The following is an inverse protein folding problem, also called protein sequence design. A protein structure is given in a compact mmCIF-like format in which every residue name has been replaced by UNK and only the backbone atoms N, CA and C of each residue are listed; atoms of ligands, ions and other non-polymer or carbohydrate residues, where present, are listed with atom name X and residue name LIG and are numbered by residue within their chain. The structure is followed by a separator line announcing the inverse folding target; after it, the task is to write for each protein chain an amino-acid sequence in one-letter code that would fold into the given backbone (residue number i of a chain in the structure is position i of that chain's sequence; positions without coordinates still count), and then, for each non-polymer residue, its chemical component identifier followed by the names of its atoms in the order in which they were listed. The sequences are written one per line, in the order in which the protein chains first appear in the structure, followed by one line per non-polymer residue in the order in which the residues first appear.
data_IF_261539709022
#
_entry.id   IF_261539709022
#
_cell.length_a   1.000
_cell.length_b   1.000
_cell.length_c   1.000
_cell.angle_alpha   90.00
_cell.angle_beta   90.00
_cell.angle_gamma   90.00
#
_symmetry.space_group_name_H-M   'P 1'
#
loop_
_entity.id
_entity.type
_entity.pdbx_description
1 polymer ?
#
# COMPACT_ATOMS: atom_id res chain seq x y z
N UNK A 1 26.75 6.72 -1.75
CA UNK A 1 25.87 5.93 -1.90
C UNK A 1 25.63 5.58 -3.11
N UNK A 2 26.42 7.01 -3.99
CA UNK A 2 26.04 6.55 -5.66
C UNK A 2 24.75 6.79 -5.91
N UNK A 3 23.87 7.59 -5.84
CA UNK A 3 22.19 8.15 -6.22
C UNK A 3 23.00 9.05 -7.42
N UNK A 4 22.44 9.15 -8.68
CA UNK A 4 22.56 10.10 -9.77
C UNK A 4 21.79 11.41 -9.42
N UNK A 5 20.76 11.83 -8.25
CA UNK A 5 19.59 12.39 -8.41
C UNK A 5 18.90 12.19 -7.65
N UNK A 6 18.42 13.25 -6.83
CA UNK A 6 16.69 13.36 -5.75
C UNK A 6 15.84 12.96 -6.47
N UNK A 7 15.41 11.62 -5.16
CA UNK A 7 13.92 11.64 -6.10
C UNK A 7 12.70 12.30 -5.34
N UNK A 8 11.55 12.18 -6.20
CA UNK A 8 10.78 13.91 -6.06
C UNK A 8 10.19 14.34 -4.61
N UNK A 9 10.49 12.98 -3.68
CA UNK A 9 9.89 13.35 -2.26
C UNK A 9 11.68 14.41 -2.09
N UNK A 10 12.95 13.55 -1.84
CA UNK A 10 13.69 14.05 -1.08
C UNK A 10 14.34 15.17 -2.03
N UNK A 11 13.78 15.81 -2.94
CA UNK A 11 13.90 17.08 -3.86
C UNK A 11 12.77 17.95 -2.93
N UNK A 12 11.96 17.63 -2.45
CA UNK A 12 10.40 19.11 -1.85
C UNK A 12 10.85 18.40 -0.28
N UNK A 13 11.07 17.24 0.29
CA UNK A 13 11.48 17.33 1.60
C UNK A 13 12.37 17.33 2.41
N UNK A 14 13.80 17.27 1.83
CA UNK A 14 15.17 17.78 2.28
C UNK A 14 15.27 19.61 2.28
N UNK A 15 14.91 20.14 1.29
CA UNK A 15 14.82 21.91 1.72
C UNK A 15 14.16 22.31 2.80
N UNK A 16 13.04 21.81 2.53
CA UNK A 16 11.95 22.20 3.06
C UNK A 16 12.40 21.81 4.89
N UNK A 17 12.55 20.91 5.25
CA UNK A 17 13.22 20.34 6.16
C UNK A 17 14.64 21.44 6.65
N UNK A 18 15.24 21.33 6.23
CA UNK A 18 16.54 22.56 6.50
C UNK A 18 16.63 23.87 6.24
N UNK A 19 15.57 24.44 5.44
CA UNK A 19 15.11 25.44 5.52
C UNK A 19 14.16 26.29 6.57
N UNK A 20 13.57 25.07 7.81
CA UNK A 20 12.83 25.09 8.88
C UNK A 20 13.17 25.33 9.99
N UNK A 21 15.10 25.46 9.92
CA UNK A 21 15.55 25.20 10.72
C UNK A 21 16.46 26.88 10.77
N UNK A 22 16.40 27.06 10.28
CA UNK A 22 17.37 28.96 9.55
C UNK A 22 15.81 30.29 9.74
N UNK A 23 15.05 29.54 8.97
CA UNK A 23 13.58 30.59 9.31
C UNK A 23 13.13 30.85 10.69
N UNK A 24 13.38 31.28 11.70
CA UNK A 24 12.70 32.28 12.93
C UNK A 24 11.58 31.26 13.22
N UNK A 25 11.04 31.65 14.53
CA UNK A 25 10.08 31.29 15.25
C UNK A 25 8.32 31.21 14.66
N UNK A 26 8.47 31.49 13.21
CA UNK A 26 7.05 31.50 12.52
C UNK A 26 7.25 30.31 11.36
N UNK A 27 8.49 29.38 11.36
CA UNK A 27 7.99 28.52 10.24
C UNK A 27 8.08 27.25 11.06
N UNK A 28 7.00 26.36 10.69
CA UNK A 28 6.27 24.72 10.59
C UNK A 28 7.79 23.54 11.00
N UNK A 29 7.83 23.40 12.24
CA UNK A 29 8.69 22.29 12.53
C UNK A 29 8.52 20.69 12.26
N UNK A 30 7.09 20.97 11.87
CA UNK A 30 6.55 19.38 12.13
C UNK A 30 6.15 19.74 10.51
N UNK A 31 6.14 18.00 9.83
CA UNK A 31 5.98 17.75 8.82
C UNK A 31 5.66 16.41 8.32
N UNK A 32 4.66 16.43 7.72
CA UNK A 32 3.73 15.50 7.02
C UNK A 32 4.47 15.08 5.82
N UNK A 33 5.23 14.01 5.67
CA UNK A 33 5.85 13.50 3.81
C UNK A 33 5.13 12.35 3.56
N UNK A 34 4.38 12.84 2.75
CA UNK A 34 3.22 11.77 1.46
C UNK A 34 4.15 11.28 0.72
N UNK A 35 4.09 10.03 -0.27
CA UNK A 35 5.22 9.75 -0.73
C UNK A 35 4.95 7.75 -1.20
N UNK A 36 4.72 6.70 -2.05
CA UNK A 36 4.77 5.85 -2.59
C UNK A 36 5.60 5.13 -1.67
N UNK A 37 5.84 3.74 -1.36
CA UNK A 37 6.61 2.93 -0.37
C UNK A 37 7.70 2.88 -1.65
N UNK A 38 9.21 2.89 -1.25
CA UNK A 38 10.33 2.81 -2.35
C UNK A 38 10.78 4.13 -3.10
N UNK A 39 10.37 4.79 -2.60
CA UNK A 39 10.32 6.66 -3.55
C UNK A 39 11.39 7.02 -2.47
N UNK A 40 12.26 6.33 -1.68
CA UNK A 40 13.47 6.90 -1.03
C UNK A 40 12.93 7.96 0.40
N UNK A 41 11.78 7.87 0.61
CA UNK A 41 11.11 8.43 1.96
C UNK A 41 12.26 8.42 3.41
N UNK A 42 12.86 7.09 3.54
CA UNK A 42 14.66 7.26 4.36
C UNK A 42 15.30 8.44 4.23
N UNK A 43 15.47 8.19 3.18
CA UNK A 43 16.66 9.66 2.90
C UNK A 43 16.49 10.79 3.01
N UNK A 44 15.12 10.89 2.58
CA UNK A 44 14.55 12.80 2.43
C UNK A 44 14.21 13.01 3.90
N UNK A 45 13.98 11.67 5.43
CA UNK A 45 13.94 12.64 6.50
C UNK A 45 15.35 12.23 7.33
N UNK A 46 16.74 11.40 6.68
CA UNK A 46 17.46 10.81 7.11
C UNK A 46 18.66 11.84 6.70
N UNK A 47 18.53 12.35 5.95
CA UNK A 47 19.63 13.94 5.06
C UNK A 47 19.15 14.74 6.55
N UNK A 48 18.43 15.19 5.82
CA UNK A 48 17.92 16.68 7.35
C UNK A 48 18.48 16.09 8.54
N UNK A 49 18.20 15.25 8.89
CA UNK A 49 17.89 14.54 10.10
C UNK A 49 19.70 14.42 10.44
N UNK A 50 20.43 14.29 9.84
CA UNK A 50 21.60 13.96 9.92
C UNK A 50 22.87 15.31 9.82
N UNK A 51 22.06 16.25 8.79
CA UNK A 51 22.77 17.40 8.94
C UNK A 51 22.69 18.22 9.84
N UNK A 52 21.28 18.41 10.72
CA UNK A 52 21.01 19.03 11.89
C UNK A 52 21.64 19.05 12.89
N UNK A 53 21.50 17.73 13.35
CA UNK A 53 22.39 17.10 14.35
C UNK A 53 24.22 16.91 14.49
N UNK A 54 24.54 16.70 13.10
CA UNK A 54 26.16 17.38 12.92
C UNK A 54 26.12 18.60 13.12
N UNK A 55 25.11 19.88 12.94
CA UNK A 55 25.62 21.24 12.79
C UNK A 55 25.26 21.74 14.65
N UNK A 56 24.31 20.70 15.08
CA UNK A 56 24.43 21.53 17.00
C UNK A 56 24.67 20.50 17.41
N UNK A 57 25.89 21.10 17.97
CA UNK A 57 26.28 20.02 19.39
C UNK A 57 25.75 19.71 20.01
N UNK A 58 25.41 18.83 20.90
CA UNK A 58 25.10 18.27 22.33
C UNK A 58 25.20 19.38 23.41
N UNK A 59 23.74 19.97 23.64
CA UNK A 59 24.03 20.88 24.97
C UNK A 59 25.17 20.46 26.14
N UNK A 60 26.20 20.71 26.50
CA UNK A 60 27.30 20.98 27.32
C UNK A 60 26.70 21.16 28.77
N UNK A 61 26.17 20.00 29.68
CA UNK A 61 25.88 20.34 31.16
C UNK A 61 26.93 20.32 31.74
N UNK A 62 27.59 22.02 32.19
CA UNK A 62 28.44 21.84 32.68
C UNK A 62 29.02 21.13 33.93
N UNK A 63 30.19 20.51 33.94
CA UNK A 63 31.26 19.81 34.66
C UNK A 63 31.19 18.38 35.46
N UNK A 64 30.04 18.04 35.04
CA UNK A 64 29.97 16.62 35.69
C UNK A 64 29.54 15.47 34.89
N UNK A 65 30.66 14.28 34.97
CA UNK A 65 30.13 13.20 33.84
C UNK A 65 28.67 13.16 33.23
N UNK A 66 28.58 13.41 32.39
CA UNK A 66 27.55 13.05 31.96
C UNK A 66 26.62 12.18 31.81
N UNK A 67 25.41 12.16 31.74
CA UNK A 67 24.91 10.88 32.17
C UNK A 67 24.48 10.31 30.65
N UNK A 68 25.40 9.20 29.86
CA UNK A 68 25.22 8.47 28.21
C UNK A 68 23.73 8.94 27.43
N UNK A 69 22.27 8.49 28.87
CA UNK A 69 20.98 8.60 27.98
C UNK A 69 21.36 10.09 27.77
N UNK A 70 21.06 11.59 28.45
CA UNK A 70 21.09 12.77 27.93
C UNK A 70 21.30 12.56 26.39
N UNK A 71 22.22 11.91 25.63
CA UNK A 71 22.62 12.32 24.03
C UNK A 71 21.75 11.73 23.25
N UNK A 72 20.60 11.03 23.57
CA UNK A 72 19.31 11.38 22.87
C UNK A 72 19.31 12.42 21.84
N UNK A 73 19.36 12.51 20.92
CA UNK A 73 18.13 14.07 20.11
C UNK A 73 17.70 13.88 18.91
N UNK A 74 17.58 12.64 18.56
CA UNK A 74 16.49 11.85 17.43
C UNK A 74 15.74 10.30 17.85
N UNK A 75 14.47 10.23 17.97
CA UNK A 75 14.11 9.41 18.22
C UNK A 75 13.14 8.76 16.32
N UNK A 76 13.26 7.64 15.53
CA UNK A 76 12.62 7.17 14.39
C UNK A 76 11.63 6.29 14.64
N UNK A 77 10.12 6.04 14.70
CA UNK A 77 9.69 5.03 14.78
C UNK A 77 9.72 4.23 13.99
N UNK A 78 9.25 3.24 13.99
CA UNK A 78 9.07 2.41 12.64
C UNK A 78 8.24 1.06 12.98
N UNK A 79 7.12 0.44 11.94
CA UNK A 79 6.52 -1.02 12.38
C UNK A 79 7.30 -2.01 12.37
N UNK A 80 7.98 -2.15 12.00
CA UNK A 80 8.87 -3.37 12.11
C UNK A 80 10.33 -3.54 12.88
N UNK A 81 10.70 -4.79 12.72
CA UNK A 81 11.94 -4.62 13.20
C UNK A 81 13.25 -4.92 12.63
N UNK A 82 12.83 -5.70 11.36
CA UNK A 82 13.52 -5.38 10.06
C UNK A 82 13.64 -4.17 9.48
N UNK A 83 12.62 -3.47 9.06
CA UNK A 83 12.70 -1.98 9.09
C UNK A 83 13.63 -1.02 10.00
N UNK A 84 13.17 -1.12 11.36
CA UNK A 84 14.43 -0.74 11.90
C UNK A 84 15.61 -0.82 12.09
N UNK A 85 16.24 -2.12 11.69
CA UNK A 85 17.26 -2.49 11.44
C UNK A 85 18.32 -2.14 10.51
N UNK A 86 17.10 -1.99 9.26
CA UNK A 86 17.31 -1.29 7.78
C UNK A 86 17.68 0.16 8.09
N UNK A 87 16.60 1.22 8.76
CA UNK A 87 16.68 2.39 8.52
C UNK A 87 17.75 3.10 9.47
N UNK A 88 18.21 2.15 10.42
CA UNK A 88 19.48 2.54 11.33
C UNK A 88 20.66 2.25 10.58
N UNK A 89 21.17 1.30 9.38
CA UNK A 89 22.01 1.00 9.18
C UNK A 89 22.29 2.05 7.33
N UNK A 90 20.98 2.41 7.13
CA UNK A 90 21.09 3.37 5.97
C UNK A 90 21.43 4.24 7.09
N UNK A 91 20.70 5.24 7.85
CA UNK A 91 21.66 6.22 9.03
C UNK A 91 22.68 6.15 9.05
N UNK A 92 23.67 5.37 9.65
CA UNK A 92 24.76 5.22 9.60
C UNK A 92 25.90 4.95 8.93
N UNK A 93 25.29 4.94 7.49
CA UNK A 93 26.23 5.03 6.51
C UNK A 93 26.20 6.62 6.30
N UNK A 94 24.71 7.41 6.12
CA UNK A 94 24.85 8.88 5.81
C UNK A 94 26.00 9.31 7.14
N UNK A 95 25.92 9.23 8.31
CA UNK A 95 26.81 9.62 9.17
C UNK A 95 28.17 8.81 9.14
N UNK A 96 28.42 8.26 8.74
CA UNK A 96 29.85 7.69 8.61
C UNK A 96 31.48 8.15 8.86
N UNK A 97 31.79 8.62 9.48
CA UNK A 97 33.22 9.46 9.99
C UNK A 97 32.86 10.38 10.69
N UNK A 98 31.56 10.57 11.49
CA UNK A 98 30.81 11.44 12.69
C UNK A 98 30.63 10.67 13.67
N UNK A 99 30.92 11.46 14.65
CA UNK A 99 30.52 11.24 16.34
C UNK A 99 29.25 10.58 16.83
N UNK A 100 28.15 10.49 15.46
CA UNK A 100 27.32 10.27 15.91
C UNK A 100 26.91 9.27 15.97
N UNK A 101 26.03 8.13 16.60
CA UNK A 101 25.89 6.91 17.08
C UNK A 101 24.81 6.53 17.29
N UNK A 102 24.03 5.67 16.33
CA UNK A 102 22.63 4.90 15.73
C UNK A 102 22.46 3.84 16.07
N UNK A 103 21.49 3.70 16.54
CA UNK A 103 20.94 2.22 17.41
C UNK A 103 19.82 1.62 17.14
N UNK A 104 19.84 0.46 16.49
CA UNK A 104 18.16 -0.14 16.32
C UNK A 104 17.56 -0.83 17.58
N UNK A 105 16.28 -0.63 18.16
CA UNK A 105 15.54 -1.03 19.25
C UNK A 105 14.33 -1.76 18.72
N UNK A 106 14.07 -3.07 18.76
CA UNK A 106 12.88 -3.76 18.78
C UNK A 106 12.65 -4.90 19.81
N UNK A 107 10.94 -5.37 19.93
CA UNK A 107 10.98 -6.50 20.67
C UNK A 107 11.20 -7.56 20.03
N UNK A 108 10.62 -8.72 21.12
CA UNK A 108 11.28 -9.72 20.89
C UNK A 108 12.75 -10.46 20.86
N UNK A 109 13.13 -9.91 21.51
CA UNK A 109 14.26 -10.19 21.58
C UNK A 109 14.73 -9.81 22.72
N UNK A 110 16.26 -10.18 23.44
CA UNK A 110 16.42 -9.55 24.93
C UNK A 110 16.50 -8.29 25.34
N UNK A 111 16.19 -7.52 25.85
CA UNK A 111 16.47 -6.41 26.23
C UNK A 111 17.31 -6.01 26.86
N UNK A 112 18.39 -6.66 27.81
CA UNK A 112 19.76 -6.29 28.33
C UNK A 112 20.86 -5.63 27.19
N UNK A 113 20.78 -6.64 25.82
CA UNK A 113 22.12 -5.74 24.95
C UNK A 113 21.55 -4.36 24.39
N UNK A 114 20.27 -3.66 24.18
CA UNK A 114 19.99 -2.77 24.05
C UNK A 114 20.23 -1.47 24.90
N UNK A 115 20.08 -2.04 25.97
CA UNK A 115 19.57 -1.17 27.30
C UNK A 115 21.76 -0.64 27.14
N UNK A 116 22.23 -1.47 27.75
CA UNK A 116 23.65 -1.93 27.35
C UNK A 116 24.34 -0.63 26.39
N UNK A 117 23.86 -0.41 25.29
CA UNK A 117 24.13 -0.29 23.73
C UNK A 117 23.31 1.26 23.89
N UNK A 118 21.74 1.87 24.63
CA UNK A 118 21.73 2.99 24.87
C UNK A 118 22.63 3.31 26.12
N UNK A 119 23.35 3.01 27.09
CA UNK A 119 23.93 3.86 28.33
C UNK A 119 25.12 3.89 28.14
N UNK A 120 25.76 3.26 26.74
CA UNK A 120 27.04 3.76 26.33
C UNK A 120 27.11 5.42 25.08
N UNK A 121 25.71 6.12 25.51
CA UNK A 121 25.61 7.36 24.75
C UNK A 121 24.67 6.76 23.14
N UNK A 122 23.85 7.01 22.83
CA UNK A 122 23.40 7.43 21.66
C UNK A 122 22.31 8.49 20.94
N UNK A 123 22.98 9.05 19.79
CA UNK A 123 22.66 10.40 19.32
C UNK A 123 21.17 10.08 18.46
N UNK A 124 20.97 8.87 17.88
CA UNK A 124 19.72 8.46 16.88
C UNK A 124 19.26 7.30 17.81
N UNK A 125 17.93 7.13 17.91
CA UNK A 125 17.48 5.74 18.03
C UNK A 125 16.26 5.44 16.97
N UNK A 126 16.55 4.53 15.85
CA UNK A 126 15.80 3.58 15.52
C UNK A 126 14.76 2.61 16.23
N UNK A 127 13.67 2.61 16.40
CA UNK A 127 12.74 2.15 17.28
C UNK A 127 11.31 1.63 16.87
N UNK A 128 11.35 0.29 17.43
CA UNK A 128 9.66 -0.26 17.35
C UNK A 128 8.87 0.10 18.24
N UNK A 129 7.72 0.88 17.94
CA UNK A 129 6.77 1.79 19.20
C UNK A 129 6.62 1.13 20.92
N UNK A 130 6.48 -0.48 20.28
CA UNK A 130 6.43 -1.07 21.64
C UNK A 130 7.59 -1.01 22.39
N UNK A 131 9.41 -1.63 21.77
CA UNK A 131 10.07 -1.09 22.65
C UNK A 131 10.40 -0.36 22.98
N UNK A 132 10.25 0.84 22.19
CA UNK A 132 10.47 2.09 22.17
C UNK A 132 9.94 2.23 24.03
N UNK A 133 8.75 2.37 23.52
CA UNK A 133 7.95 2.30 25.07
C UNK A 133 8.25 1.81 26.46
N UNK A 134 8.52 0.30 26.13
CA UNK A 134 9.19 -0.62 27.50
C UNK A 134 10.51 0.39 27.59
N UNK A 135 11.41 0.88 27.00
CA UNK A 135 12.58 1.55 27.47
C UNK A 135 12.42 2.35 28.19
N UNK A 136 11.44 2.77 27.96
CA UNK A 136 11.05 4.93 28.23
C UNK A 136 10.45 4.40 29.45
N UNK A 137 9.44 3.01 30.02
CA UNK A 137 8.98 3.13 30.90
C UNK A 137 9.98 2.50 32.22
N UNK A 138 10.88 1.92 31.63
CA UNK A 138 12.18 1.17 32.23
C UNK A 138 13.41 2.35 32.81
N UNK A 139 13.04 3.64 32.41
CA UNK A 139 13.90 4.97 32.16
C UNK A 139 15.38 4.18 32.12
N UNK A 140 15.37 3.29 31.01
CA UNK A 140 16.72 3.08 29.69
C UNK A 140 16.81 4.22 29.06
N UNK A 141 15.71 4.88 28.51
CA UNK A 141 15.85 5.75 27.38
C UNK A 141 14.88 7.23 27.96
N UNK A 142 15.34 7.96 27.80
CA UNK A 142 15.17 9.45 28.29
C UNK A 142 14.65 10.16 27.12
N UNK A 143 13.42 10.92 26.59
CA UNK A 143 13.12 11.72 25.95
C UNK A 143 13.89 13.18 26.18
N UNK A 144 14.19 13.38 27.13
CA UNK A 144 14.38 14.52 27.94
C UNK A 144 15.12 15.22 26.48
N UNK A 145 15.96 15.25 25.95
CA UNK A 145 16.61 15.67 25.06
C UNK A 145 16.46 15.77 23.85
N UNK A 146 15.33 15.39 23.40
CA UNK A 146 15.01 15.23 21.76
C UNK A 146 14.39 16.40 21.12
N UNK A 147 15.12 16.42 20.26
CA UNK A 147 15.07 17.60 19.06
C UNK A 147 14.15 17.04 18.00
N UNK A 148 14.23 15.64 17.90
CA UNK A 148 13.31 15.49 16.62
C UNK A 148 12.63 13.84 16.83
N UNK A 149 11.30 13.73 16.50
CA UNK A 149 10.45 12.53 16.31
C UNK A 149 10.56 12.43 15.25
N UNK A 150 10.74 11.36 14.58
CA UNK A 150 10.37 10.78 13.17
C UNK A 150 9.31 9.64 13.47
N UNK A 151 8.00 9.43 12.60
CA UNK A 151 7.23 8.42 12.12
C UNK A 151 7.01 8.14 11.10
N UNK A 152 8.36 6.86 10.64
CA UNK A 152 7.89 6.52 8.92
C UNK A 152 6.69 5.33 9.21
N UNK A 153 6.74 5.16 7.97
CA UNK A 153 5.42 4.47 7.32
C UNK A 153 4.42 4.19 8.66
N UNK A 154 3.47 5.38 8.88
CA UNK A 154 2.74 5.59 9.90
C UNK A 154 1.45 4.90 9.40
N UNK A 155 0.79 4.65 8.71
CA UNK A 155 0.07 4.12 8.26
C UNK A 155 0.01 2.07 8.15
N UNK A 156 1.02 2.03 8.28
CA UNK A 156 1.40 0.77 8.79
C UNK A 156 2.06 0.41 10.18
N UNK A 157 1.84 1.78 11.04
CA UNK A 157 1.74 1.27 12.28
C UNK A 157 0.21 1.62 12.48
N UNK A 158 -0.29 2.03 11.60
CA UNK A 158 -1.75 2.39 12.03
C UNK A 158 -2.25 0.24 11.88
N UNK A 159 -2.08 -0.66 10.58
CA UNK A 159 -2.38 -1.41 10.59
C UNK A 159 -2.12 -2.28 11.67
N UNK A 160 -0.88 -2.22 12.04
CA UNK A 160 -0.26 -3.32 12.98
C UNK A 160 -1.07 -3.13 14.51
N UNK A 161 -1.79 -1.72 14.26
CA UNK A 161 -2.45 -1.80 15.91
C UNK A 161 -1.48 -1.15 16.47
N UNK A 162 -0.37 -0.38 16.23
CA UNK A 162 1.03 0.37 17.38
C UNK A 162 0.39 1.94 17.32
N UNK A 163 -0.65 2.06 16.82
CA UNK A 163 -1.14 3.62 17.09
C UNK A 163 -1.08 4.16 18.49
N UNK A 164 -1.51 3.42 19.43
CA UNK A 164 -2.05 3.84 20.86
C UNK A 164 0.04 4.28 21.28
N UNK A 165 0.55 3.29 20.86
CA UNK A 165 1.98 3.55 21.36
C UNK A 165 2.96 4.88 20.77
N UNK A 166 2.47 4.79 19.64
CA UNK A 166 2.97 5.64 18.95
C UNK A 166 2.57 6.92 19.58
N UNK A 167 1.34 7.27 19.33
CA UNK A 167 0.65 8.39 20.64
C UNK A 167 1.38 8.88 22.11
N UNK A 168 1.37 7.81 22.32
CA UNK A 168 1.88 7.70 23.89
C UNK A 168 3.50 8.01 23.95
N UNK A 169 4.40 7.62 22.67
CA UNK A 169 5.70 8.59 22.63
C UNK A 169 5.65 9.56 22.39
N UNK A 170 4.81 10.06 21.49
CA UNK A 170 4.64 11.16 20.73
C UNK A 170 4.18 12.32 21.88
N UNK A 171 3.41 11.76 22.99
CA UNK A 171 3.06 12.69 23.87
C UNK A 171 3.73 13.03 25.09
N UNK A 172 5.11 12.53 25.39
CA UNK A 172 6.25 12.25 26.04
C UNK A 172 7.28 13.16 25.25
N UNK A 173 7.14 13.41 24.30
CA UNK A 173 8.32 14.19 23.39
C UNK A 173 8.36 15.93 24.43
N UNK A 174 9.65 16.06 24.67
CA UNK A 174 9.13 17.88 24.95
C UNK A 174 8.41 18.73 23.82
N UNK A 175 7.71 19.63 24.56
CA UNK A 175 7.15 20.84 23.32
C UNK A 175 8.02 21.39 22.63
N UNK A 176 7.94 22.19 21.13
CA UNK A 176 8.19 22.62 20.33
C UNK A 176 9.54 21.85 19.67
N UNK A 177 10.06 20.81 20.27
CA UNK A 177 10.55 19.42 19.38
C UNK A 177 9.50 19.32 17.61
N UNK A 178 10.74 19.35 16.81
CA UNK A 178 9.99 18.85 15.56
C UNK A 178 9.53 17.62 15.53
N UNK A 179 8.08 16.83 15.09
CA UNK A 179 7.84 15.75 14.76
C UNK A 179 7.70 15.83 13.14
N UNK A 180 8.15 14.81 12.59
CA UNK A 180 7.64 14.54 11.14
C UNK A 180 7.33 13.32 11.33
N UNK A 181 6.26 12.94 10.55
CA UNK A 181 5.54 11.92 9.60
C UNK A 181 5.87 11.55 8.36
N UNK A 182 6.15 10.69 8.12
CA UNK A 182 5.82 10.09 6.84
C UNK A 182 5.34 8.56 6.44
N UNK A 183 4.64 8.41 5.39
CA UNK A 183 3.70 7.36 5.07
C UNK A 183 3.31 7.50 3.69
N UNK A 184 2.73 6.44 3.19
CA UNK A 184 2.26 6.34 1.54
C UNK A 184 0.67 6.89 1.54
N UNK A 185 -0.29 6.56 3.16
CA UNK A 185 -1.19 7.18 2.72
C UNK A 185 -1.83 7.56 4.21
N UNK A 186 -2.53 8.72 3.75
CA UNK A 186 -2.81 9.10 4.99
C UNK A 186 -4.54 9.19 5.71
N UNK A 187 -4.80 7.91 6.19
CA UNK A 187 -5.84 7.03 6.90
C UNK A 187 -6.28 7.86 7.94
N UNK A 188 -7.77 8.25 8.27
CA UNK A 188 -8.54 8.98 9.05
C UNK A 188 -7.54 8.57 10.86
N UNK A 189 -7.38 7.82 11.26
CA UNK A 189 -7.05 7.00 12.33
C UNK A 189 -5.33 8.19 12.68
N UNK A 190 -4.53 7.98 11.88
CA UNK A 190 -3.28 8.79 11.07
C UNK A 190 -3.52 10.43 11.11
N UNK A 191 -4.58 10.59 10.52
CA UNK A 191 -5.09 12.09 10.75
C UNK A 191 -5.56 12.90 11.66
N UNK A 192 -6.28 11.45 12.72
CA UNK A 192 -6.48 12.19 14.06
C UNK A 192 -5.42 11.97 14.73
N UNK A 193 -4.66 11.40 14.75
CA UNK A 193 -2.93 11.03 15.33
C UNK A 193 -2.00 12.83 15.17
N UNK A 194 -2.49 13.34 14.01
CA UNK A 194 -1.44 14.39 13.35
C UNK A 194 -2.20 15.31 14.12
N UNK A 195 -3.80 15.77 14.18
CA UNK A 195 -4.18 16.75 14.67
C UNK A 195 -4.14 16.77 15.86
N UNK A 196 -3.91 15.90 16.54
CA UNK A 196 -3.80 15.70 18.35
C UNK A 196 -2.21 15.91 18.46
N UNK A 197 -1.05 16.02 17.73
CA UNK A 197 0.21 15.68 18.16
C UNK A 197 1.20 16.32 17.50
N UNK A 198 0.66 17.03 16.20
CA UNK A 198 1.64 17.62 15.41
C UNK A 198 0.83 19.08 15.37
N UNK A 199 1.92 19.92 15.53
CA UNK A 199 1.31 21.60 15.98
C UNK A 199 1.52 21.90 13.96
N UNK A 200 0.47 22.27 13.45
CA UNK A 200 0.17 22.99 12.39
C UNK A 200 1.29 22.35 11.09
N UNK A 201 1.25 20.93 10.58
CA UNK A 201 2.47 20.74 10.16
C UNK A 201 2.06 21.08 8.66
N UNK A 202 3.87 21.26 8.11
CA UNK A 202 3.57 21.59 6.60
C UNK A 202 3.44 20.01 5.66
N UNK A 203 2.75 20.14 5.09
CA UNK A 203 2.31 18.68 3.97
C UNK A 203 2.66 18.73 3.10
N UNK A 204 3.74 17.97 2.45
CA UNK A 204 4.38 17.59 1.31
C UNK A 204 4.18 16.51 0.84
N UNK A 205 3.03 16.33 -0.42
CA UNK A 205 2.79 14.77 -1.05
C UNK A 205 3.32 15.22 -2.29
N UNK A 206 3.98 13.92 -2.63
CA UNK A 206 4.42 13.55 -3.86
C UNK A 206 4.01 12.51 -4.43
N UNK A 207 3.61 12.37 -4.93
CA UNK A 207 3.12 11.05 -6.32
C UNK A 207 1.46 11.33 -6.26
N UNK A 208 0.79 10.67 -7.15
CA UNK A 208 -0.89 10.71 -7.29
C UNK A 208 -1.24 9.63 -6.05
N UNK A 209 -1.97 10.54 -5.41
CA UNK A 209 -3.02 9.39 -4.29
C UNK A 209 -3.36 8.06 -4.87
N UNK A 210 -2.66 6.78 -4.43
CA UNK A 210 -3.05 5.89 -5.36
C UNK A 210 -2.35 5.23 -6.16
N UNK A 211 -1.40 5.85 -7.11
CA UNK A 211 -1.08 5.39 -7.93
C UNK A 211 0.21 4.59 -7.48
N UNK A 212 -0.59 2.61 -7.77
CA UNK A 212 -0.05 1.59 -7.90
C UNK A 212 1.59 1.94 -9.00
N UNK A 213 2.47 2.03 -8.90
CA UNK A 213 4.17 2.27 -9.31
C UNK A 213 3.59 2.21 -10.98
N UNK A 214 3.26 3.28 -11.34
CA UNK A 214 2.75 3.26 -12.97
C UNK A 214 3.99 2.88 -13.98
N UNK A 215 4.73 2.20 -13.46
CA UNK A 215 5.99 1.08 -14.26
C UNK A 215 5.82 0.15 -14.39
N UNK A 216 4.68 -0.75 -13.16
CA UNK A 216 4.38 -1.99 -12.92
C UNK A 216 3.38 -2.53 -13.94
N UNK A 217 3.68 -3.69 -14.89
CA UNK A 217 2.29 -4.41 -14.91
C UNK A 217 1.65 -4.91 -14.18
N UNK A 218 0.29 -4.81 -13.74
CA UNK A 218 -0.75 -5.12 -13.41
C UNK A 218 -1.85 -6.32 -13.94
N UNK A 219 -1.82 -7.39 -13.47
CA UNK A 219 -2.69 -8.54 -14.22
C UNK A 219 -3.93 -9.38 -12.84
N UNK A 220 -4.55 -9.48 -13.48
CA UNK A 220 -5.74 -10.21 -12.68
C UNK A 220 -6.02 -11.61 -13.27
N UNK A 221 -6.16 -12.88 -12.63
CA UNK A 221 -6.88 -13.81 -13.32
C UNK A 221 -7.60 -14.41 -12.19
N UNK A 222 -9.06 -14.80 -13.18
CA UNK A 222 -10.51 -15.05 -12.51
C UNK A 222 -9.92 -16.27 -12.32
N UNK A 223 -10.31 -16.88 -11.47
CA UNK A 223 -10.48 -18.61 -11.03
C UNK A 223 -10.88 -19.18 -10.13
N UNK A 224 -11.33 -20.48 -9.75
CA UNK A 224 -11.71 -21.25 -8.50
C UNK A 224 -10.47 -21.36 -7.85
N UNK A 225 -11.05 -21.64 -6.13
CA UNK A 225 -10.23 -21.63 -5.50
C UNK A 225 -9.18 -22.74 -5.46
N UNK A 226 -9.55 -23.99 -6.20
CA UNK A 226 -8.73 -25.13 -6.42
C UNK A 226 -7.52 -25.39 -7.43
N UNK A 227 -7.62 -24.24 -8.37
CA UNK A 227 -6.95 -23.75 -9.75
C UNK A 227 -6.29 -22.75 -9.07
N UNK A 228 -5.99 -22.66 -8.06
CA UNK A 228 -4.49 -21.04 -7.39
C UNK A 228 -3.62 -21.66 -7.42
N UNK A 229 -3.18 -22.91 -7.34
CA UNK A 229 -1.91 -23.80 -6.96
C UNK A 229 -1.70 -23.96 -8.29
N UNK A 230 -2.36 -25.11 -9.25
CA UNK A 230 -1.85 -25.05 -10.96
C UNK A 230 -1.62 -24.55 -11.23
N UNK A 231 -2.53 -23.04 -11.48
CA UNK A 231 -2.17 -21.56 -12.06
C UNK A 231 -0.89 -21.15 -11.68
N UNK A 232 -0.79 -21.46 -10.08
CA UNK A 232 1.12 -20.50 -10.18
C UNK A 232 2.03 -21.29 -10.49
N UNK A 233 1.51 -22.79 -10.49
CA UNK A 233 3.31 -23.23 -10.99
C UNK A 233 2.98 -23.37 -12.56
N UNK A 234 1.63 -23.25 -13.09
CA UNK A 234 2.13 -22.94 -14.38
C UNK A 234 3.14 -21.42 -14.93
N UNK A 235 2.18 -20.78 -14.09
CA UNK A 235 3.40 -19.11 -14.48
C UNK A 235 4.47 -19.49 -13.74
N UNK A 236 4.84 -20.18 -12.83
CA UNK A 236 5.77 -20.52 -12.69
C UNK A 236 6.95 -21.26 -13.46
N UNK A 237 6.40 -22.01 -14.71
CA UNK A 237 6.94 -22.75 -15.77
C UNK A 237 7.39 -21.87 -16.56
N UNK A 238 6.34 -20.79 -16.86
CA UNK A 238 6.02 -20.15 -18.20
C UNK A 238 6.55 -18.73 -18.32
N UNK A 239 6.89 -18.25 -17.10
CA UNK A 239 8.05 -17.27 -16.60
C UNK A 239 9.57 -17.33 -16.67
N UNK A 240 10.25 -16.83 -17.19
CA UNK A 240 11.68 -16.64 -17.47
C UNK A 240 12.19 -16.29 -15.91
N UNK A 241 11.68 -16.17 -14.89
CA UNK A 241 11.85 -15.57 -13.64
C UNK A 241 12.49 -16.56 -12.76
N UNK A 242 13.32 -16.76 -13.13
CA UNK A 242 14.43 -18.03 -12.30
C UNK A 242 14.16 -16.95 -10.80
N UNK A 243 14.09 -16.00 -9.99
CA UNK A 243 14.09 -15.70 -9.03
C UNK A 243 13.40 -14.16 -8.73
N UNK A 244 13.08 -13.71 -7.70
CA UNK A 244 12.54 -12.73 -7.53
C UNK A 244 11.06 -12.50 -7.35
N UNK A 245 10.08 -13.81 -6.78
CA UNK A 245 9.02 -13.37 -7.04
C UNK A 245 8.70 -13.83 -5.50
N UNK A 246 7.63 -12.83 -5.39
CA UNK A 246 7.21 -13.47 -3.74
C UNK A 246 5.21 -13.42 -3.76
N UNK A 247 4.95 -14.72 -2.90
CA UNK A 247 3.71 -15.02 -2.71
C UNK A 247 3.16 -14.26 -1.76
N UNK A 248 1.82 -13.51 -1.74
CA UNK A 248 1.52 -13.12 -0.97
C UNK A 248 -0.28 -14.27 -0.17
N UNK A 249 0.35 -14.25 0.57
CA UNK A 249 -1.20 -15.29 1.29
C UNK A 249 -1.71 -14.73 2.28
N UNK A 250 -3.38 -14.89 2.76
CA UNK A 250 -3.59 -14.34 3.89
C UNK A 250 -3.53 -14.72 5.26
N UNK A 251 -2.91 -15.96 5.13
CA UNK A 251 -2.72 -16.82 6.44
C UNK A 251 -1.22 -17.54 6.72
N UNK A 252 -1.07 -17.57 7.79
CA UNK A 252 0.14 -18.37 7.91
C UNK A 252 -0.32 -19.84 7.57
N UNK A 253 -1.05 -20.22 8.00
CA UNK A 253 -1.88 -21.89 7.38
C UNK A 253 -1.79 -21.66 5.77
N UNK A 254 -2.18 -21.12 5.40
CA UNK A 254 -2.01 -21.13 3.95
C UNK A 254 -0.68 -20.72 2.81
N UNK A 255 0.43 -20.17 3.62
CA UNK A 255 1.40 -19.94 3.46
C UNK A 255 2.74 -20.85 2.96
N UNK A 256 2.14 -21.88 4.43
CA UNK A 256 2.84 -23.10 4.59
C UNK A 256 1.87 -23.90 3.52
N UNK A 257 1.03 -24.06 3.31
CA UNK A 257 0.25 -24.84 2.45
C UNK A 257 0.99 -24.62 0.95
N UNK A 258 0.79 -23.82 0.60
CA UNK A 258 1.37 -23.31 -0.66
C UNK A 258 2.49 -23.21 -0.96
N UNK A 259 3.68 -23.58 0.00
CA UNK A 259 5.06 -23.43 -0.03
C UNK A 259 5.36 -24.96 -0.24
N UNK A 260 4.10 -25.90 0.58
CA UNK A 260 4.57 -27.29 0.74
C UNK A 260 4.25 -27.95 -0.98
N UNK A 261 3.07 -27.23 -1.38
CA UNK A 261 2.33 -27.29 -2.74
C UNK A 261 3.47 -26.81 -3.64
N UNK A 262 4.41 -25.97 -3.53
CA UNK A 262 5.49 -25.57 -4.41
C UNK A 262 6.77 -26.40 -4.58
N UNK A 263 7.03 -26.71 -3.66
CA UNK A 263 8.43 -27.54 -2.67
C UNK A 263 7.92 -29.37 -3.74
N UNK A 264 6.81 -29.70 -3.72
CA UNK A 264 6.59 -30.89 -4.24
C UNK A 264 6.45 -30.99 -5.68
N UNK A 265 6.54 -29.40 -6.68
CA UNK A 265 6.79 -29.85 -7.75
C UNK A 265 8.13 -28.63 -8.48
N UNK A 266 9.56 -29.31 -7.21
CA UNK A 266 10.62 -28.46 -6.78
C UNK A 266 10.95 -27.50 -7.46
N UNK A 267 10.23 -26.51 -7.49
CA UNK A 267 10.42 -25.33 -6.95
C UNK A 267 10.82 -24.55 -5.40
N UNK A 268 12.06 -24.40 -5.33
CA UNK A 268 12.66 -23.99 -4.53
C UNK A 268 12.22 -22.34 -3.30
N UNK A 269 12.00 -22.44 -2.40
CA UNK A 269 10.92 -21.73 -1.41
C UNK A 269 10.52 -21.42 -0.18
N UNK A 270 11.30 -20.15 0.07
CA UNK A 270 11.48 -19.71 1.49
C UNK A 270 10.01 -19.45 1.90
N UNK A 271 9.88 -19.46 3.31
CA UNK A 271 8.63 -19.02 3.98
C UNK A 271 8.67 -18.00 4.58
N UNK A 272 8.13 -16.78 4.86
CA UNK A 272 7.92 -16.02 5.62
C UNK A 272 6.95 -15.63 6.73
N UNK A 273 6.29 -15.75 7.68
CA UNK A 273 5.19 -15.31 9.18
C UNK A 273 5.43 -15.84 10.06
N UNK A 274 4.26 -14.87 11.07
CA UNK A 274 4.16 -14.46 12.38
C UNK A 274 4.83 -15.64 13.35
N UNK A 275 4.52 -16.98 13.00
CA UNK A 275 5.02 -17.92 13.77
C UNK A 275 6.89 -18.55 13.90
N UNK A 276 7.34 -18.05 12.79
CA UNK A 276 8.93 -17.89 12.41
C UNK A 276 9.48 -17.40 13.32
N UNK A 277 10.59 -17.36 13.95
CA UNK A 277 11.47 -17.10 14.45
C UNK A 277 12.22 -15.76 13.92
N UNK A 278 13.09 -14.72 14.64
CA UNK A 278 13.64 -13.97 14.25
C UNK A 278 14.85 -14.45 13.27
N UNK A 279 15.57 -15.37 13.28
CA UNK A 279 16.95 -16.10 12.75
C UNK A 279 16.38 -16.70 11.82
N UNK A 280 14.79 -17.89 11.63
CA UNK A 280 14.21 -18.24 10.92
C UNK A 280 14.11 -16.84 9.54
N UNK A 281 13.57 -16.09 9.84
CA UNK A 281 12.75 -14.95 8.67
C UNK A 281 14.04 -14.63 8.40
N UNK A 282 15.55 -14.05 9.17
CA UNK A 282 16.70 -13.47 8.49
C UNK A 282 17.19 -14.41 7.65
N UNK A 283 17.07 -15.80 8.09
CA UNK A 283 17.63 -16.56 7.29
C UNK A 283 17.22 -17.22 5.78
N UNK A 284 15.41 -16.97 5.97
CA UNK A 284 14.34 -16.82 4.94
C UNK A 284 14.80 -15.34 4.12
N UNK A 285 14.76 -14.74 4.18
CA UNK A 285 15.10 -13.74 3.03
C UNK A 285 16.32 -13.12 2.71
N UNK A 286 17.53 -13.95 3.64
CA UNK A 286 18.74 -13.76 3.24
C UNK A 286 18.85 -14.91 2.03
N UNK A 287 18.35 -15.95 2.17
CA UNK A 287 18.27 -17.07 1.03
C UNK A 287 17.71 -16.53 0.04
N UNK A 288 16.66 -15.78 -0.37
CA UNK A 288 15.72 -15.12 -1.33
C UNK A 288 16.81 -14.30 -2.07
N UNK A 289 17.25 -13.20 -0.98
CA UNK A 289 18.02 -12.49 -1.45
C UNK A 289 19.27 -12.38 -2.42
N UNK A 290 19.78 -13.61 -1.81
CA UNK A 290 20.63 -13.88 -2.12
C UNK A 290 20.60 -15.27 -3.97
N UNK A 291 19.18 -14.96 -4.05
CA UNK A 291 18.88 -16.22 -5.34
C UNK A 291 18.65 -17.75 -4.63
N UNK A 292 19.22 -18.36 -3.44
CA UNK A 292 19.27 -19.32 -3.08
C UNK A 292 17.15 -20.27 -3.07
N UNK A 293 16.73 -19.10 -2.96
CA UNK A 293 15.44 -19.39 -3.63
C UNK A 293 14.71 -18.67 -4.37
N UNK A 294 13.83 -19.46 -4.97
CA UNK A 294 13.16 -18.42 -6.24
C UNK A 294 11.85 -17.98 -5.98
N UNK A 295 11.39 -18.55 -5.12
CA UNK A 295 9.81 -18.07 -4.42
C UNK A 295 10.00 -17.54 -3.24
N UNK A 296 9.44 -16.59 -2.12
CA UNK A 296 9.02 -16.52 -0.97
C UNK A 296 7.77 -16.43 -0.95
N UNK A 297 7.32 -17.02 -0.24
CA UNK A 297 6.00 -17.48 0.34
C UNK A 297 5.44 -16.82 1.76
N UNK A 298 4.96 -15.40 1.74
CA UNK A 298 4.05 -14.70 2.91
C UNK A 298 3.41 -14.32 3.02
N UNK A 299 2.93 -14.08 4.70
CA UNK A 299 1.86 -13.12 4.91
C UNK A 299 2.21 -11.79 4.89
N UNK A 300 1.43 -10.88 4.76
CA UNK A 300 1.52 -9.15 4.94
C UNK A 300 2.33 -8.52 6.08
N UNK A 301 1.62 -9.31 7.74
CA UNK A 301 2.88 -8.59 8.75
C UNK A 301 3.96 -9.20 8.89
N UNK A 302 4.35 -10.02 7.98
CA UNK A 302 5.67 -10.60 7.97
C UNK A 302 6.48 -10.05 7.02
N UNK A 303 6.02 -10.34 5.74
CA UNK A 303 6.73 -9.70 4.42
C UNK A 303 6.81 -8.05 4.65
N UNK A 304 5.77 -6.99 5.84
CA UNK A 304 6.13 -5.60 5.46
C UNK A 304 7.29 -5.46 5.90
N UNK A 305 8.04 -4.15 5.56
CA UNK A 305 9.13 -3.85 6.12
C UNK A 305 10.81 -4.60 5.32
N UNK A 306 10.30 -5.35 4.76
CA UNK A 306 11.20 -6.03 3.93
C UNK A 306 11.47 -5.31 2.45
N UNK A 307 12.96 -4.78 2.84
CA UNK A 307 13.52 -4.24 1.68
C UNK A 307 14.53 -5.10 0.80
N UNK A 308 13.59 -6.21 0.00
CA UNK A 308 14.61 -7.21 -0.42
C UNK A 308 14.50 -6.45 -1.97
N UNK A 309 16.06 -6.32 -2.61
CA UNK A 309 15.89 -6.02 -3.82
C UNK A 309 15.56 -7.32 -4.65
N UNK A 310 15.15 -6.61 -6.14
CA UNK A 310 15.39 -7.76 -7.05
C UNK A 310 13.99 -8.18 -7.14
N UNK A 311 13.07 -8.25 -6.94
CA UNK A 311 11.76 -9.06 -6.71
C UNK A 311 10.86 -7.95 -8.26
N UNK A 312 11.00 -9.13 -9.13
CA UNK A 312 10.17 -8.99 -10.48
C UNK A 312 9.19 -9.41 -10.18
N UNK A 313 8.19 -9.85 -9.89
CA UNK A 313 6.90 -10.22 -9.37
C UNK A 313 6.36 -10.62 -8.27
N UNK A 314 5.29 -10.56 -7.76
CA UNK A 314 4.72 -9.38 -7.07
C UNK A 314 3.12 -10.86 -7.46
N UNK A 315 2.46 -11.95 -6.54
CA UNK A 315 1.70 -12.89 -6.96
C UNK A 315 0.64 -13.00 -5.50
N UNK A 316 -0.45 -11.62 -5.40
CA UNK A 316 -1.36 -12.12 -4.47
C UNK A 316 -1.48 -13.15 -4.85
N UNK A 317 -1.70 -14.26 -4.00
CA UNK A 317 -2.47 -15.56 -4.09
C UNK A 317 -3.59 -15.27 -3.52
N UNK A 318 -4.01 -14.47 -2.34
CA UNK A 318 -5.12 -14.32 -1.96
C UNK A 318 -5.38 -12.75 -2.25
N UNK A 319 -6.65 -12.13 -2.38
CA UNK A 319 -6.71 -10.65 -2.54
C UNK A 319 -6.50 -9.86 -1.14
N UNK A 320 -6.19 -8.82 -1.32
CA UNK A 320 -5.63 -8.60 0.14
C UNK A 320 -7.12 -7.38 0.90
N UNK A 321 -6.96 -7.30 2.36
CA UNK A 321 -7.99 -6.94 2.75
C UNK A 321 -7.97 -5.29 3.04
N UNK A 322 -7.27 -4.56 2.07
CA UNK A 322 -7.67 -3.27 1.56
C UNK A 322 -7.02 -2.94 0.79
N UNK A 323 -7.42 -1.76 -0.32
CA UNK A 323 -6.68 -1.20 -0.95
C UNK A 323 -4.41 -0.22 -0.96
N UNK A 324 -4.63 0.06 0.71
CA UNK A 324 -3.48 0.26 1.06
C UNK A 324 -2.61 -0.98 0.86
N UNK A 325 -3.24 -2.37 1.54
CA UNK A 325 -2.26 -3.51 1.70
C UNK A 325 -1.83 -4.01 0.03
N UNK A 326 -2.87 -3.80 -1.08
CA UNK A 326 -2.34 -4.03 -2.49
C UNK A 326 -1.56 -3.25 -2.71
N UNK A 327 -1.54 -2.11 -2.85
CA UNK A 327 -0.49 -0.96 -3.00
C UNK A 327 1.08 -1.07 -1.94
N UNK A 328 1.36 -1.75 -0.98
CA UNK A 328 2.17 -2.30 -0.39
C UNK A 328 2.73 -3.47 -0.57
N UNK A 329 1.87 -4.26 -0.91
CA UNK A 329 1.96 -5.62 -2.02
C UNK A 329 3.08 -5.28 -3.48
N UNK A 330 2.40 -4.75 -4.11
CA UNK A 330 2.57 -4.52 -5.63
C UNK A 330 3.70 -3.78 -5.65
N UNK A 331 3.97 -2.54 -4.48
CA UNK A 331 5.08 -1.80 -4.45
C UNK A 331 6.26 -2.34 -3.83
N UNK A 332 6.21 -3.72 -3.88
CA UNK A 332 7.15 -4.62 -3.77
C UNK A 332 7.95 -4.75 -5.04
N UNK A 333 7.64 -4.59 -6.17
CA UNK A 333 7.89 -5.07 -7.86
C UNK A 333 8.54 -3.95 -8.26
N UNK A 334 9.92 -4.29 -8.72
CA UNK A 334 10.58 -2.99 -9.23
C UNK A 334 11.37 -2.01 -8.70
N UNK A 335 11.58 -2.46 -7.26
CA UNK A 335 12.26 -1.48 -6.71
C UNK A 335 13.87 -0.95 -7.14
N UNK A 336 14.11 0.17 -7.24
CA UNK A 336 15.31 0.75 -8.02
C UNK A 336 15.42 1.12 -9.42
N UNK A 337 14.15 1.08 -9.70
CA UNK A 337 13.68 0.98 -11.46
C UNK A 337 13.80 0.66 -12.28
N UNK A 338 13.94 -0.79 -11.93
CA UNK A 338 13.99 -2.11 -12.28
C UNK A 338 12.21 -2.14 -12.99
N UNK A 339 11.74 -2.89 -14.26
CA UNK A 339 10.58 -3.40 -14.73
C UNK A 339 10.25 -4.37 -13.37
N UNK A 340 8.62 -4.38 -13.27
CA UNK A 340 8.59 -5.58 -12.17
C UNK A 340 7.01 -5.54 -12.88
N UNK A 341 6.15 -6.78 -12.25
CA UNK A 341 4.99 -7.20 -12.47
C UNK A 341 4.03 -7.25 -11.25
N UNK A 342 2.70 -7.19 -11.31
CA UNK A 342 1.97 -7.83 -10.44
C UNK A 342 0.91 -8.91 -10.67
N UNK A 343 0.46 -9.73 -10.61
CA UNK A 343 -0.57 -10.61 -10.63
C UNK A 343 -1.39 -10.85 -9.21
N UNK A 344 -2.82 -10.60 -9.44
CA UNK A 344 -3.94 -10.92 -8.37
C UNK A 344 -4.49 -12.33 -9.02
N UNK A 345 -4.65 -13.28 -8.01
CA UNK A 345 -5.84 -14.24 -8.14
C UNK A 345 -7.11 -13.66 -7.60
N UNK A 346 -8.04 -13.91 -8.28
CA UNK A 346 -9.56 -13.42 -7.66
C UNK A 346 -10.38 -14.39 -7.78
N UNK A 347 -10.64 -14.98 -6.69
CA UNK A 347 -11.75 -16.11 -6.46
C UNK A 347 -13.23 -15.95 -6.33
N UNK A 348 -13.94 -16.49 -6.39
CA UNK A 348 -15.63 -15.90 -7.09
C UNK A 348 -16.10 -15.76 -5.32
N UNK A 349 -15.69 -16.41 -4.02
CA UNK A 349 -15.42 -15.49 -2.91
C UNK A 349 -14.82 -14.01 -2.72
N UNK A 350 -13.58 -14.28 -3.44
CA UNK A 350 -13.39 -13.01 -3.55
C UNK A 350 -13.98 -11.85 -4.10
N UNK A 351 -14.22 -11.69 -5.05
CA UNK A 351 -15.04 -10.68 -6.02
C UNK A 351 -14.96 -9.76 -5.98
N UNK A 352 -16.54 -9.49 -4.24
CA UNK A 352 -16.50 -8.42 -3.66
C UNK A 352 -15.30 -7.81 -3.46
N UNK A 353 -14.46 -8.21 -2.56
CA UNK A 353 -13.23 -7.57 -1.96
C UNK A 353 -12.42 -6.95 -2.86
N UNK A 354 -12.15 -8.11 -3.94
CA UNK A 354 -11.43 -7.05 -5.08
C UNK A 354 -11.86 -6.18 -5.46
N UNK A 355 -13.48 -5.84 -6.19
CA UNK A 355 -13.76 -4.55 -6.59
C UNK A 355 -13.94 -3.36 -5.41
N UNK A 356 -14.26 -3.83 -4.08
CA UNK A 356 -13.73 -2.94 -3.19
C UNK A 356 -12.05 -2.37 -3.36
N UNK A 357 -11.06 -3.01 -3.37
CA UNK A 357 -9.82 -2.81 -3.28
C UNK A 357 -9.61 -2.02 -4.75
N UNK A 358 -9.86 -2.47 -5.93
CA UNK A 358 -9.94 -1.53 -6.69
C UNK A 358 -10.47 -0.07 -7.47
N UNK A 359 -11.65 -0.26 -6.77
CA UNK A 359 -12.43 1.24 -6.78
C UNK A 359 -11.31 2.56 -6.14
N UNK A 360 -10.66 2.07 -5.12
CA UNK A 360 -10.16 2.82 -4.48
C UNK A 360 -8.72 2.77 -4.89
N UNK A 361 -7.80 1.93 -5.39
CA UNK A 361 -6.42 1.81 -5.84
C UNK A 361 -6.16 2.69 -7.31
N UNK A 362 -7.53 2.72 -8.01
CA UNK A 362 -7.81 2.65 -9.09
C UNK A 362 -6.36 2.32 -10.19
N UNK A 363 -6.08 1.27 -10.27
CA UNK A 363 -4.78 0.98 -11.16
C UNK A 363 -5.39 0.91 -12.67
N UNK A 364 -4.37 1.03 -13.52
CA UNK A 364 -4.42 -0.45 -15.21
C UNK A 364 -4.33 -1.49 -14.97
N UNK A 365 -5.09 -2.29 -14.70
CA UNK A 365 -5.10 -3.63 -15.19
C UNK A 365 -5.35 -4.29 -15.81
N UNK A 366 -4.63 -5.25 -16.20
CA UNK A 366 -5.18 -6.65 -17.72
C UNK A 366 -5.93 -7.83 -17.13
N UNK A 367 -6.86 -8.12 -17.45
CA UNK A 367 -7.64 -9.35 -17.06
C UNK A 367 -6.89 -10.56 -18.30
N UNK A 368 -6.11 -11.49 -17.45
CA UNK A 368 -5.22 -12.19 -18.47
C UNK A 368 -6.41 -13.63 -18.20
N UNK A 369 -6.32 -14.76 -18.57
CA UNK A 369 -7.29 -16.13 -18.60
C UNK A 369 -6.22 -17.16 -17.68
N UNK A 370 -7.12 -18.16 -17.27
CA UNK A 370 -6.26 -19.05 -16.76
C UNK A 370 -5.50 -19.53 -17.40
N UNK A 371 -4.10 -19.98 -16.92
CA UNK A 371 -3.56 -20.93 -18.24
C UNK A 371 -3.82 -22.51 -18.81
N UNK A 372 -3.60 -22.61 -20.01
CA UNK A 372 -4.41 -23.62 -20.79
C UNK A 372 -3.47 -25.20 -20.31
N UNK A 373 -2.54 -25.00 -19.78
CA UNK A 373 -1.61 -25.99 -19.18
C UNK A 373 -1.76 -26.36 -17.87
N UNK A 374 -2.50 -25.61 -16.63
CA UNK A 374 -2.85 -25.93 -15.34
C UNK A 374 -3.61 -27.35 -14.96
N UNK A 375 -3.72 -27.81 -15.95
CA UNK A 375 -4.26 -29.75 -15.89
C UNK A 375 -2.91 -30.37 -16.07
N UNK A 376 -1.84 -29.90 -16.18
CA UNK A 376 -0.94 -30.53 -15.93
C UNK A 376 -0.17 -30.52 -14.57
N UNK A 377 -1.00 -29.58 -13.83
CA UNK A 377 -0.33 -29.35 -12.16
C UNK A 377 -1.18 -29.87 -11.30
N UNK A 378 -2.59 -30.07 -11.51
CA UNK A 378 -3.85 -30.82 -11.13
C UNK A 378 -3.43 -32.27 -10.57
N UNK A 379 -4.60 -32.46 -9.68
CA UNK A 379 -4.15 -34.04 -9.49
C UNK A 379 -5.66 -34.61 -10.16
N UNK A 380 -5.66 -36.38 -10.86
CA UNK A 380 -6.19 -36.97 -11.07
C UNK A 380 -8.16 -36.34 -10.87
N UNK A 381 -8.23 -36.05 -9.67
CA UNK A 381 -9.50 -36.04 -8.73
C UNK A 381 -9.99 -34.45 -9.49
N UNK A 382 -8.94 -33.38 -8.96
CA UNK A 382 -9.14 -32.38 -9.54
C UNK A 382 -9.34 -32.17 -10.79
N UNK A 383 -8.42 -32.24 -11.53
CA UNK A 383 -8.72 -32.14 -13.07
C UNK A 383 -10.00 -32.98 -13.74
N UNK A 384 -10.99 -33.91 -12.95
CA UNK A 384 -11.83 -34.60 -13.30
C UNK A 384 -13.05 -33.82 -12.69
N UNK A 385 -12.89 -33.12 -11.50
CA UNK A 385 -13.98 -32.11 -10.93
C UNK A 385 -13.71 -31.00 -12.29
N UNK A 386 -12.62 -30.31 -12.39
CA UNK A 386 -12.35 -29.22 -13.45
C UNK A 386 -13.05 -29.62 -14.84
N UNK A 387 -13.25 -30.35 -15.44
CA UNK A 387 -13.60 -31.05 -16.32
C UNK A 387 -15.50 -30.75 -16.24
N UNK A 388 -15.80 -31.70 -15.18
CA UNK A 388 -17.18 -31.80 -15.14
C UNK A 388 -17.69 -29.97 -15.11
N UNK A 389 -17.42 -29.26 -14.58
CA UNK A 389 -17.67 -27.75 -13.92
C UNK A 389 -17.33 -27.12 -15.20
N UNK A 390 -16.93 -27.11 -15.98
CA UNK A 390 -16.29 -26.56 -17.17
C UNK A 390 -17.67 -27.03 -18.34
N UNK A 391 -17.99 -28.36 -18.24
CA UNK A 391 -18.64 -29.04 -19.05
C UNK A 391 -20.28 -28.70 -18.44
N UNK A 392 -20.67 -28.36 -17.75
CA UNK A 392 -21.82 -27.57 -16.82
C UNK A 392 -21.96 -26.00 -17.43
N UNK A 393 -21.09 -25.14 -17.02
CA UNK A 393 -20.77 -23.75 -17.68
C UNK A 393 -21.30 -23.55 -18.84
N UNK A 394 -20.13 -24.51 -19.74
CA UNK A 394 -20.57 -24.94 -21.52
C UNK A 394 -22.42 -24.70 -21.88
N UNK A 395 -22.80 -25.68 -20.68
CA UNK A 395 -24.15 -26.37 -21.40
C UNK A 395 -24.62 -25.20 -20.77
N UNK A 396 -24.47 -24.11 -19.39
CA UNK A 396 -25.43 -22.68 -19.27
C UNK A 396 -25.33 -22.04 -20.57
N UNK A 397 -24.06 -21.79 -20.84
CA UNK A 397 -23.82 -21.13 -21.71
C UNK A 397 -24.37 -20.67 -22.97
N UNK A 398 -24.28 -22.15 -23.27
CA UNK A 398 -25.47 -22.56 -24.72
C UNK A 398 -26.63 -22.33 -24.52
N UNK A 399 -27.22 -22.38 -23.25
CA UNK A 399 -28.80 -22.42 -22.80
C UNK A 399 -28.93 -21.03 -23.04
N UNK A 400 -27.97 -19.67 -22.52
CA UNK A 400 -28.51 -18.51 -22.48
C UNK A 400 -28.24 -17.93 -23.87
N UNK A 401 -27.39 -18.41 -24.21
CA UNK A 401 -27.16 -18.09 -26.09
C UNK A 401 -28.24 -18.44 -27.11
N UNK A 402 -28.75 -19.66 -26.79
CA UNK A 402 -29.83 -19.59 -27.42
C UNK A 402 -31.30 -18.98 -27.35
N UNK A 403 -31.44 -18.66 -25.42
CA UNK A 403 -32.71 -17.87 -25.31
C UNK A 403 -32.06 -16.25 -25.70
N UNK A 404 -31.06 -15.72 -26.04
CA UNK A 404 -30.93 -14.50 -26.29
C UNK A 404 -31.35 -14.52 -28.05
N UNK A 405 -30.91 -15.71 -28.69
CA UNK A 405 -31.26 -15.99 -30.23
C UNK A 405 -32.70 -15.72 -29.93
N UNK A 406 -33.58 -16.67 -29.58
CA UNK A 406 -35.07 -16.58 -29.49
C UNK A 406 -35.64 -14.95 -29.12
N UNK A 407 -34.78 -14.39 -28.33
CA UNK A 407 -35.42 -13.32 -27.92
C UNK A 407 -35.21 -11.99 -28.87
N UNK A 408 -34.02 -12.42 -29.67
CA UNK A 408 -33.64 -11.79 -31.02
C UNK A 408 -34.74 -11.34 -31.85
N UNK A 409 -34.82 -12.95 -32.47
CA UNK A 409 -36.31 -13.57 -33.68
C UNK A 409 -37.11 -13.24 -32.99
N UNK A 410 -37.85 -13.10 -32.07
CA UNK A 410 -39.27 -12.75 -31.33
C UNK A 410 -38.93 -11.04 -31.62
N UNK A 411 -38.34 -10.67 -30.98
CA UNK A 411 -38.37 -9.05 -31.04
C UNK A 411 -38.45 -8.66 -32.52
N UNK A 412 -37.50 -9.27 -33.90
CA UNK A 412 -37.71 -9.11 -35.33
C UNK A 412 -38.50 -9.36 -35.68
N UNK A 413 -39.59 -10.47 -35.29
CA UNK A 413 -40.59 -11.06 -36.06
C UNK A 413 -42.05 -9.89 -35.78
N UNK A 414 -42.11 -9.07 -34.21
CA UNK A 414 -43.09 -8.39 -33.96
C UNK A 414 -42.73 -6.64 -34.48
N UNK A 415 -41.25 -6.34 -34.70
CA UNK A 415 -41.10 -5.44 -35.48
C UNK A 415 -41.30 -5.63 -37.13
N UNK A 416 -41.41 -6.74 -37.72
CA UNK A 416 -42.12 -7.10 -39.18
C UNK A 416 -43.74 -7.36 -38.88
N UNK A 417 -44.46 -7.59 -38.39
CA UNK A 417 -45.61 -7.30 -37.85
C UNK A 417 -46.54 -5.79 -37.52
N UNK A 418 -45.39 -5.34 -36.64
CA UNK A 418 -46.06 -3.81 -36.62
C UNK A 418 -45.70 -2.87 -38.18
N UNK A 419 -44.36 -3.62 -38.82
CA UNK A 419 -44.64 -2.93 -40.17
C UNK A 419 -45.52 -3.17 -41.22
N UNK A 420 -45.56 -4.31 -41.17
CA UNK A 420 -47.18 -4.65 -41.81
C UNK A 420 -48.24 -4.12 -41.73
N UNK A 421 -48.65 -3.73 -40.17
CA UNK A 421 -49.91 -3.32 -39.82
C UNK A 421 -49.77 -1.75 -39.94
N UNK A 422 -48.57 -0.89 -40.17
CA UNK A 422 -48.34 0.37 -40.41
C UNK A 422 -48.56 0.38 -42.20
N UNK A 423 -48.43 -0.63 -42.78
CA UNK A 423 -49.15 -0.54 -44.21
C UNK A 423 -50.02 -1.09 -44.84
N UNK A 424 -50.87 -2.02 -43.72
CA UNK A 424 -52.26 -1.82 -43.76
C UNK A 424 -53.00 -1.00 -43.61
N UNK A 425 -52.82 0.27 -42.60
CA UNK A 425 -53.58 1.26 -42.60
C UNK A 425 -54.13 1.88 -43.37
N UNK A 426 -55.19 2.09 -43.66
CA UNK A 426 -55.99 3.00 -44.84
C UNK A 426 -55.60 4.45 -44.89
N UNK A 427 -54.97 4.82 -45.94
CA UNK A 427 -55.10 6.59 -46.33
C UNK A 427 -56.34 6.96 -45.77
N UNK A 428 -56.64 7.79 -45.09
CA UNK A 428 -57.52 8.61 -44.79
C UNK A 428 -57.06 10.00 -45.60
N UNK A 429 -57.72 10.03 -46.36
CA UNK A 429 -57.90 11.72 -47.28
C UNK A 429 -58.00 12.63 -46.34
N UNK A 430 -57.07 13.40 -46.21
CA UNK A 430 -57.77 15.09 -45.99
C UNK A 430 -58.25 15.48 -46.85
N UNK A 431 -59.54 15.82 -46.61
CA UNK A 431 -60.72 16.66 -47.13
C UNK A 431 -60.41 18.07 -46.47
N UNK A 432 -59.67 18.72 -47.46
CA UNK A 432 -59.76 20.10 -47.33
C UNK A 432 -60.90 20.72 -47.19
N UNK A 433 -61.11 21.61 -45.78
CA UNK A 433 -62.15 22.37 -45.66
C UNK A 433 -61.27 23.86 -45.99
N UNK A 434 -61.68 24.49 -46.74
CA UNK A 434 -62.13 26.05 -47.53
C UNK A 434 -63.08 26.65 -46.81
N UNK A 435 -62.91 27.56 -46.20
CA UNK A 435 -63.44 29.03 -46.27
C UNK A 435 -63.91 29.22 -44.39
N UNK A 436 -63.81 30.29 -43.80
CA UNK A 436 -64.59 31.20 -44.35
C UNK A 436 -63.66 32.40 -43.23
N UNK A 437 -63.07 33.43 -43.31
CA UNK A 437 -62.75 34.69 -42.65
C UNK A 437 -63.77 35.48 -42.22
N UNK A 438 -63.51 35.55 -40.46
CA UNK A 438 -63.82 37.03 -40.28
C UNK A 438 -62.96 37.32 -39.04
N UNK A 439 -62.88 38.47 -39.25
CA UNK A 439 -62.21 39.57 -38.50
C UNK A 439 -62.33 40.05 -37.12
N UNK A 440 -61.24 40.59 -36.26
CA UNK A 440 -61.23 41.60 -35.55
C UNK A 440 -61.08 41.29 -34.38
N UNK A 441 -61.13 41.92 -33.24
CA UNK A 441 -59.70 42.72 -32.82
C UNK A 441 -59.13 42.82 -31.70
N UNK A 442 -57.84 42.45 -30.98
CA UNK A 442 -57.00 43.56 -30.03
C UNK A 442 -57.87 43.76 -28.46
N UNK A 443 -57.45 43.32 -27.92
CA UNK A 443 -56.62 44.02 -26.90
C UNK A 443 -55.46 43.78 -25.86
N UNK A 444 -54.77 44.81 -25.18
CA UNK A 444 -53.67 44.78 -24.86
C UNK A 444 -53.74 44.60 -23.08
N UNK A 445 -52.67 44.66 -22.62
CA UNK A 445 -51.92 44.98 -21.00
C UNK A 445 -52.60 44.34 -19.93
N UNK A 446 -51.43 44.39 -19.09
CA UNK A 446 -51.33 44.64 -17.78
C UNK A 446 -50.83 43.43 -17.18
N UNK A 447 -49.55 43.27 -17.11
CA UNK A 447 -48.64 43.73 -15.78
C UNK A 447 -48.93 42.60 -14.29
N UNK A 448 -47.44 42.32 -13.98
CA UNK A 448 -47.47 42.04 -12.57
C UNK A 448 -47.79 41.35 -12.37
N UNK A 449 -47.01 40.12 -11.29
CA UNK A 449 -45.79 40.37 -10.42
C UNK A 449 -46.13 38.96 -9.37
N UNK A 450 -44.45 39.14 -8.84
CA UNK A 450 -44.62 39.27 -7.04
C UNK A 450 -44.15 37.37 -7.18
N UNK A 451 -44.00 37.00 -6.68
CA UNK A 451 -42.88 37.15 -5.64
C UNK A 451 -42.38 35.64 -4.49
N UNK A 452 -41.42 35.03 -4.67
CA UNK A 452 -41.07 35.14 -3.10
C UNK A 452 -41.43 34.07 -2.07
N UNK A 453 -40.94 33.11 -2.00
CA UNK A 453 -40.05 32.53 -0.86
C UNK A 453 -40.13 31.40 -0.71
N UNK A 454 -39.19 30.55 0.18
CA UNK A 454 -37.85 30.24 0.60
C UNK A 454 -38.59 29.01 1.80
N UNK A 455 -37.76 28.08 1.50
CA UNK A 455 -37.01 27.19 2.67
C UNK A 455 -37.88 26.80 3.80
N UNK A 456 -37.75 25.90 4.74
CA UNK A 456 -36.18 25.14 4.31
C UNK A 456 -36.84 23.41 5.50
N UNK A 457 -36.29 22.13 5.08
CA UNK A 457 -35.44 21.48 6.30
C UNK A 457 -34.72 20.70 5.42
#
# INVERSE_FOLDING_TARGET
MGFKAPTPIQAAFIPAALGSSDEGEAASRDFIGLAPTGTGKTLAYGIPLADILLRHKPVETGGRRRDPRTRLRALVLVPTRELSQQVAEEIRTLVRGSLLKVVAVYGKVALAPQVEALKRGVDIVVATPGRARELIEADAMTLAHLTHVVCDEADRMLDMGFLPQVEWVLSRAPEGRAKWLLSATLPRAVEDLVHKRLAKPRKIEVGVRNAAASHLTHRRIMLAEDEKVPTLLSILASEDLRRGIVVYCASRRRTGWVAGALRRHDVSTAVVHGDRSQLQREKALESFAHGRCRVLVATDVAARGLHVPGIRLVVNYDVPISPEEWIHRVGRAGHGGGEGASITFVSTEERMRWDSVIMLANPTWETVPVPADIENYMRDEDRRRLAKARLEEAKVMEALNAQERAEKEKAKRLKEAARKRKMRAPRHESKQFRGTQANTPIDKDVRRGGGVKRRPS
#
